data_IF_943775881934
#
_entry.id   IF_943775881934
#
_cell.length_a   1.000
_cell.length_b   1.000
_cell.length_c   1.000
_cell.angle_alpha   90.00
_cell.angle_beta   90.00
_cell.angle_gamma   90.00
#
_symmetry.space_group_name_H-M   'P 1'
#
loop_
_entity.id
_entity.type
_entity.pdbx_description
1 polymer ?
#
# COMPACT_ATOMS: atom_id res chain seq x y z
N UNK A 1 23.99 -8.74 57.36
CA UNK A 1 24.11 -9.20 55.76
C UNK A 1 22.86 -8.79 55.13
N UNK A 2 22.61 -7.77 54.38
CA UNK A 2 21.28 -7.88 53.53
C UNK A 2 21.63 -8.53 52.11
N UNK A 3 20.20 -9.47 52.59
CA UNK A 3 20.62 -10.18 50.64
C UNK A 3 19.91 -9.86 49.24
N UNK A 4 20.30 -9.44 48.72
CA UNK A 4 19.51 -8.82 47.51
C UNK A 4 18.85 -10.12 46.89
N UNK A 5 17.23 -9.63 46.58
CA UNK A 5 16.55 -10.16 45.81
C UNK A 5 16.72 -9.80 44.58
N UNK A 6 17.40 -10.78 43.47
CA UNK A 6 17.16 -10.06 42.44
C UNK A 6 16.05 -10.56 41.36
N UNK A 7 15.50 -9.79 40.65
CA UNK A 7 13.98 -9.90 40.15
C UNK A 7 14.62 -10.58 38.33
N UNK A 8 14.16 -11.77 38.34
CA UNK A 8 14.37 -12.09 36.63
C UNK A 8 13.20 -10.81 35.96
N UNK A 9 13.70 -9.95 34.99
CA UNK A 9 12.64 -9.47 34.14
C UNK A 9 12.28 -10.75 33.02
N UNK A 10 11.37 -11.21 33.01
CA UNK A 10 10.80 -11.89 31.62
C UNK A 10 10.15 -11.04 30.79
N UNK A 11 11.33 -10.95 29.47
CA UNK A 11 10.78 -10.56 28.10
C UNK A 11 9.97 -11.32 27.39
N UNK A 12 8.70 -11.43 27.40
CA UNK A 12 7.76 -12.08 26.33
C UNK A 12 8.07 -11.58 24.97
N UNK A 13 8.52 -12.04 24.32
CA UNK A 13 9.22 -12.08 22.68
C UNK A 13 7.40 -12.00 22.10
N UNK A 14 7.35 -10.87 22.09
CA UNK A 14 6.00 -10.96 21.08
C UNK A 14 6.01 -11.39 19.07
N UNK A 15 5.80 -12.45 19.23
CA UNK A 15 5.55 -13.01 18.02
C UNK A 15 4.86 -11.91 17.09
N UNK A 16 4.95 -11.17 16.16
CA UNK A 16 4.30 -10.43 15.61
C UNK A 16 3.94 -11.41 14.13
N UNK A 17 2.75 -11.54 14.31
CA UNK A 17 2.68 -12.77 12.71
C UNK A 17 2.01 -11.25 12.10
N UNK A 18 3.28 -11.71 11.22
CA UNK A 18 3.32 -10.95 9.81
C UNK A 18 1.99 -11.62 9.03
N UNK A 19 0.90 -10.72 8.49
CA UNK A 19 -0.14 -11.61 7.47
C UNK A 19 0.44 -11.79 6.65
N UNK A 20 0.10 -13.21 5.73
CA UNK A 20 0.87 -13.64 4.58
C UNK A 20 0.32 -12.62 3.43
N UNK A 21 1.42 -11.50 3.17
CA UNK A 21 0.73 -11.09 1.99
C UNK A 21 0.48 -12.25 0.61
N UNK A 22 -0.63 -11.35 0.45
CA UNK A 22 -1.26 -12.45 -0.34
C UNK A 22 -0.78 -11.87 -1.96
N UNK A 23 -0.26 -12.94 -2.73
CA UNK A 23 0.00 -12.01 -4.33
C UNK A 23 -0.17 -10.97 -5.37
N UNK A 24 -1.37 -10.55 -4.88
CA UNK A 24 -1.84 -9.16 -5.32
C UNK A 24 -1.80 -7.52 -4.19
N UNK A 25 -1.53 -8.40 -3.13
CA UNK A 25 -1.14 -7.39 -2.09
C UNK A 25 -0.05 -6.75 -2.43
N UNK A 26 0.33 -7.09 -3.67
CA UNK A 26 1.73 -6.37 -4.18
C UNK A 26 1.36 -4.59 -4.42
N UNK A 27 1.82 -3.92 -3.57
CA UNK A 27 0.64 -2.60 -3.62
C UNK A 27 0.50 -1.72 -4.90
N UNK A 28 0.89 -1.86 -5.53
CA UNK A 28 0.98 -1.93 -7.31
C UNK A 28 -0.16 -1.98 -7.73
N UNK A 29 -0.36 -3.74 -7.53
CA UNK A 29 -1.34 -3.99 -8.05
C UNK A 29 -2.97 -3.35 -7.20
N UNK A 30 -2.51 -3.09 -5.82
CA UNK A 30 -3.64 -2.36 -5.14
C UNK A 30 -4.10 -0.72 -5.91
N UNK A 31 -2.71 -0.10 -5.85
CA UNK A 31 -2.77 1.03 -6.55
C UNK A 31 -3.34 1.19 -8.20
N UNK A 32 -3.36 0.51 -8.98
CA UNK A 32 -3.88 0.00 -10.24
C UNK A 32 -5.10 -0.46 -10.06
N UNK A 33 -5.67 -0.94 -9.45
CA UNK A 33 -7.06 -1.30 -9.26
C UNK A 33 -8.32 -0.25 -9.12
N UNK A 34 -7.28 0.42 -8.05
CA UNK A 34 -8.32 2.16 -7.30
C UNK A 34 -7.89 2.94 -8.54
N UNK A 35 -7.33 3.08 -9.29
CA UNK A 35 -7.10 4.20 -10.30
C UNK A 35 -8.19 3.41 -11.21
N UNK A 36 -8.00 2.70 -12.34
CA UNK A 36 -9.11 1.98 -13.01
C UNK A 36 -10.64 1.66 -12.38
N UNK A 37 -10.95 1.40 -11.48
CA UNK A 37 -12.23 2.00 -10.45
C UNK A 37 -12.36 3.05 -10.86
N UNK A 38 -11.93 4.14 -10.82
CA UNK A 38 -12.07 5.53 -10.61
C UNK A 38 -12.82 5.81 -12.52
N UNK A 39 -11.62 5.44 -13.05
CA UNK A 39 -11.84 5.75 -14.60
C UNK A 39 -13.43 5.17 -14.68
N UNK A 40 -13.63 4.02 -14.60
CA UNK A 40 -14.72 3.23 -14.39
C UNK A 40 -15.96 3.70 -14.58
N UNK A 41 -15.94 4.77 -12.90
CA UNK A 41 -16.74 5.24 -12.66
C UNK A 41 -17.17 6.60 -13.58
N UNK A 42 -16.39 6.92 -14.20
CA UNK A 42 -16.13 8.53 -15.04
C UNK A 42 -16.14 7.66 -16.52
N UNK A 43 -16.64 6.86 -16.93
CA UNK A 43 -16.88 6.13 -18.41
C UNK A 43 -15.58 6.14 -18.79
N UNK A 44 -14.21 6.37 -18.23
CA UNK A 44 -13.35 6.95 -19.16
C UNK A 44 -13.14 5.14 -20.31
N UNK A 45 -12.91 5.15 -21.32
CA UNK A 45 -12.48 3.55 -22.11
C UNK A 45 -11.40 3.59 -22.18
N UNK A 46 -10.44 3.94 -20.87
CA UNK A 46 -9.20 4.38 -20.97
C UNK A 46 -8.63 2.77 -20.22
N UNK A 47 -7.60 2.05 -21.14
CA UNK A 47 -7.01 1.14 -20.44
C UNK A 47 -5.77 1.71 -19.97
N UNK A 48 -5.17 1.79 -18.60
CA UNK A 48 -3.78 2.50 -18.47
C UNK A 48 -2.85 1.14 -18.34
N UNK A 49 -2.31 1.16 -19.38
CA UNK A 49 -0.78 0.42 -19.03
C UNK A 49 0.09 0.81 -17.91
N UNK A 50 0.83 -0.72 -17.32
CA UNK A 50 1.34 -0.60 -15.85
C UNK A 50 2.53 0.35 -16.09
N UNK A 51 3.20 0.82 -17.35
CA UNK A 51 4.38 1.29 -17.69
C UNK A 51 4.36 2.95 -17.52
N UNK A 52 2.73 3.41 -17.38
CA UNK A 52 2.32 4.95 -17.37
C UNK A 52 2.09 4.74 -15.83
N UNK A 53 1.39 3.71 -14.89
CA UNK A 53 1.18 3.85 -13.46
C UNK A 53 2.31 3.67 -12.92
N UNK A 54 3.31 2.99 -13.17
CA UNK A 54 4.77 2.67 -12.25
C UNK A 54 5.45 3.59 -12.10
N UNK A 55 5.82 5.22 -12.89
CA UNK A 55 6.37 6.20 -12.44
C UNK A 55 5.80 6.72 -10.77
N UNK A 56 4.05 6.92 -11.35
CA UNK A 56 3.52 7.47 -10.11
C UNK A 56 3.34 6.98 -8.81
N UNK A 57 3.43 5.65 -8.97
CA UNK A 57 3.60 4.60 -7.65
C UNK A 57 4.62 4.94 -7.05
N UNK A 58 5.92 5.07 -8.09
CA UNK A 58 7.32 4.68 -7.03
C UNK A 58 7.47 6.51 -6.91
N UNK A 59 6.79 7.20 -7.06
CA UNK A 59 6.78 8.67 -6.84
C UNK A 59 5.85 8.91 -5.55
N UNK A 60 5.21 7.85 -5.43
CA UNK A 60 4.17 8.28 -4.03
C UNK A 60 2.75 8.90 -4.57
N UNK A 61 2.55 9.08 -5.87
CA UNK A 61 1.73 10.25 -6.04
C UNK A 61 0.40 10.03 -6.16
N UNK A 62 -0.69 10.84 -5.50
CA UNK A 62 -1.89 11.00 -4.70
C UNK A 62 -2.47 9.79 -6.17
N UNK A 63 -3.69 9.37 -6.39
CA UNK A 63 -4.47 8.80 -7.01
C UNK A 63 -5.43 10.10 -7.72
N UNK A 64 -6.16 10.93 -7.14
CA UNK A 64 -6.86 12.43 -7.71
C UNK A 64 -5.53 12.96 -8.75
N UNK A 65 -4.28 13.09 -8.39
CA UNK A 65 -3.56 13.36 -9.53
C UNK A 65 -2.95 12.44 -10.50
N UNK A 66 -2.96 11.21 -10.06
CA UNK A 66 -2.62 10.50 -11.56
C UNK A 66 -3.68 10.62 -12.76
N UNK A 67 -5.30 10.35 -11.67
CA UNK A 67 -6.31 10.92 -12.72
C UNK A 67 -6.61 11.50 -13.54
N UNK A 68 -5.89 13.16 -12.82
CA UNK A 68 -5.65 14.36 -13.00
C UNK A 68 -4.69 14.12 -14.69
N UNK A 69 -3.41 13.89 -14.62
CA UNK A 69 -2.55 13.41 -15.39
C UNK A 69 -3.06 12.63 -16.62
N UNK A 70 -3.86 11.53 -16.11
CA UNK A 70 -4.35 10.47 -17.48
C UNK A 70 -5.38 11.52 -18.01
N UNK A 71 -5.79 12.73 -17.96
CA UNK A 71 -6.92 13.24 -18.46
C UNK A 71 -8.57 13.62 -18.07
N UNK A 72 -8.45 12.57 -16.71
CA UNK A 72 -9.67 12.80 -15.61
C UNK A 72 -9.67 13.95 -15.44
N UNK A 73 -10.59 15.01 -15.63
CA UNK A 73 -10.61 16.32 -14.69
C UNK A 73 -11.86 15.80 -14.42
N UNK A 74 -11.98 16.08 -13.19
CA UNK A 74 -13.00 16.17 -12.34
C UNK A 74 -13.28 17.48 -12.20
#
# INVERSE_FOLDING_TARGET
MRKNKVKALSVKNRVVEIPEQRPWDDGFAAFKRRINEQLQLNNADFIVDDDDLRPFYRMGESETYVLSALGCSF
#
